data_IF_915659845269
#
_entry.id   IF_915659845269
#
_cell.length_a   1.000
_cell.length_b   1.000
_cell.length_c   1.000
_cell.angle_alpha   90.00
_cell.angle_beta   90.00
_cell.angle_gamma   90.00
#
_symmetry.space_group_name_H-M   'P 1'
#
loop_
_entity.id
_entity.type
_entity.pdbx_description
1 polymer ?
#
# COMPACT_ATOMS: atom_id res chain seq x y z
N UNK A 1 -13.77 60.97 46.17
CA UNK A 1 -15.19 61.53 45.30
C UNK A 1 -15.20 62.16 43.84
N UNK A 2 -14.63 61.99 43.35
CA UNK A 2 -14.69 62.62 41.56
C UNK A 2 -14.71 61.77 40.86
N UNK A 3 -15.54 61.74 39.46
CA UNK A 3 -15.36 60.91 38.25
C UNK A 3 -13.91 60.94 37.50
N UNK A 4 -13.34 59.84 37.03
CA UNK A 4 -12.57 60.25 36.16
C UNK A 4 -12.72 60.53 34.92
N UNK A 5 -11.71 61.65 33.99
CA UNK A 5 -12.20 62.35 32.75
C UNK A 5 -12.52 61.76 31.64
N UNK A 6 -13.39 61.37 30.91
CA UNK A 6 -13.81 60.46 29.92
C UNK A 6 -12.58 60.84 29.05
N UNK A 7 -11.98 59.50 28.05
CA UNK A 7 -11.99 59.04 26.86
C UNK A 7 -12.10 59.92 26.12
N UNK A 8 -11.61 60.13 24.96
CA UNK A 8 -12.81 60.42 23.62
C UNK A 8 -12.53 59.28 22.88
N UNK A 9 -14.15 59.08 21.91
CA UNK A 9 -14.13 57.96 21.23
C UNK A 9 -13.20 58.34 19.87
N UNK A 10 -12.45 56.72 19.99
CA UNK A 10 -11.42 56.55 18.93
C UNK A 10 -12.74 56.06 17.76
N UNK A 11 -12.97 57.12 16.97
CA UNK A 11 -13.45 56.32 15.66
C UNK A 11 -12.79 55.57 14.87
N UNK A 12 -13.17 54.42 14.47
CA UNK A 12 -12.16 53.27 14.03
C UNK A 12 -13.13 53.88 12.41
N UNK A 13 -11.81 54.10 11.16
CA UNK A 13 -12.29 54.81 9.92
C UNK A 13 -12.81 52.79 9.46
N UNK A 14 -14.03 53.07 8.72
CA UNK A 14 -14.38 51.85 8.30
C UNK A 14 -13.73 51.31 6.87
N UNK A 15 -12.82 51.78 6.35
CA UNK A 15 -12.03 51.34 5.18
C UNK A 15 -11.15 50.84 5.45
N UNK A 16 -10.25 49.78 5.75
CA UNK A 16 -9.42 48.78 5.58
C UNK A 16 -9.30 47.43 5.41
N UNK A 17 -9.97 47.32 4.42
CA UNK A 17 -10.26 45.60 4.09
C UNK A 17 -10.61 45.95 2.31
N UNK A 18 -10.08 46.33 2.01
CA UNK A 18 -10.02 47.14 0.49
C UNK A 18 -8.53 45.99 -0.58
N UNK A 19 -7.32 46.45 0.19
CA UNK A 19 -6.14 46.22 -0.19
C UNK A 19 -5.90 44.59 -0.24
N UNK A 20 -5.64 43.74 0.00
CA UNK A 20 -5.30 42.48 0.03
C UNK A 20 -6.26 41.48 -0.78
N UNK A 21 -6.59 41.78 -2.14
CA UNK A 21 -7.05 40.90 -3.10
C UNK A 21 -5.58 40.85 -3.90
N UNK A 22 -5.01 39.86 -3.13
CA UNK A 22 -3.28 39.08 -3.90
C UNK A 22 -4.43 38.41 -5.60
N UNK A 23 -3.66 39.28 -6.59
CA UNK A 23 -4.45 38.08 -7.61
C UNK A 23 -3.66 36.67 -7.88
N UNK A 24 -4.74 35.64 -7.52
CA UNK A 24 -4.70 34.56 -7.57
C UNK A 24 -4.42 33.83 -9.03
N UNK A 25 -3.23 34.25 -9.42
CA UNK A 25 -2.86 33.53 -11.24
C UNK A 25 -1.91 32.37 -10.58
N UNK A 26 -3.03 31.31 -10.89
CA UNK A 26 -2.64 29.93 -11.02
C UNK A 26 -3.32 29.14 -11.59
N UNK A 27 -2.95 28.80 -12.56
CA UNK A 27 -3.57 27.69 -13.48
C UNK A 27 -3.72 26.26 -13.33
N UNK A 28 -2.68 25.94 -11.57
CA UNK A 28 -2.49 24.37 -11.22
C UNK A 28 -3.61 23.80 -10.82
N UNK A 29 -4.42 24.41 -9.87
CA UNK A 29 -5.92 23.83 -9.42
C UNK A 29 -6.38 23.80 -10.47
N UNK A 30 -6.69 24.03 -11.69
CA UNK A 30 -7.81 23.05 -12.49
C UNK A 30 -7.24 21.97 -13.47
N UNK A 31 -5.83 22.54 -13.02
CA UNK A 31 -4.69 20.90 -14.28
C UNK A 31 -5.20 19.69 -13.01
N UNK A 32 -4.87 19.98 -11.57
CA UNK A 32 -4.71 18.65 -10.68
C UNK A 32 -6.11 18.51 -10.40
N UNK A 33 -7.09 19.32 -10.78
CA UNK A 33 -8.46 18.31 -10.52
C UNK A 33 -8.99 17.56 -11.99
N UNK A 34 -8.30 18.03 -13.17
CA UNK A 34 -8.57 17.26 -14.24
C UNK A 34 -7.76 15.83 -14.20
N UNK A 35 -6.50 16.26 -13.79
CA UNK A 35 -5.85 15.00 -13.43
C UNK A 35 -6.33 13.96 -12.67
N UNK A 36 -6.95 14.25 -11.41
CA UNK A 36 -7.90 13.51 -10.16
C UNK A 36 -8.73 12.80 -10.66
N UNK A 37 -8.98 13.41 -11.45
CA UNK A 37 -10.87 12.73 -11.91
C UNK A 37 -10.41 12.29 -13.00
N UNK A 38 -9.38 12.18 -14.02
CA UNK A 38 -9.27 11.37 -15.14
C UNK A 38 -8.95 9.67 -14.26
N UNK A 39 -7.84 9.86 -13.51
CA UNK A 39 -7.50 8.71 -12.71
C UNK A 39 -8.74 7.83 -12.03
N UNK A 40 -9.86 9.11 -11.43
CA UNK A 40 -10.69 8.09 -10.24
C UNK A 40 -11.84 7.77 -11.46
N UNK A 41 -12.35 7.71 -12.88
CA UNK A 41 -12.65 7.28 -13.21
C UNK A 41 -11.95 6.45 -14.61
N UNK A 42 -10.86 6.52 -14.46
CA UNK A 42 -10.35 5.20 -15.00
C UNK A 42 -10.24 3.90 -13.85
N UNK A 43 -10.38 4.12 -12.82
CA UNK A 43 -10.31 2.65 -11.24
C UNK A 43 -11.45 1.82 -11.68
N UNK A 44 -12.57 1.66 -12.08
CA UNK A 44 -12.98 0.86 -12.73
C UNK A 44 -12.61 -0.11 -13.56
N UNK A 45 -12.54 -1.23 -12.63
CA UNK A 45 -11.95 -2.55 -13.38
C UNK A 45 -12.26 -2.78 -15.06
N UNK A 46 -13.13 -2.53 -16.09
CA UNK A 46 -13.42 -2.40 -16.88
C UNK A 46 -12.58 -1.78 -18.17
N UNK A 47 -12.13 -0.47 -17.29
CA UNK A 47 -11.31 0.76 -17.87
C UNK A 47 -9.63 0.01 -18.36
N UNK A 48 -9.18 -1.12 -17.31
CA UNK A 48 -8.10 -1.85 -17.70
C UNK A 48 -7.98 -2.71 -18.77
N UNK A 49 -9.41 -3.23 -18.95
CA UNK A 49 -9.14 -4.58 -20.29
C UNK A 49 -9.84 -3.34 -21.41
N UNK A 50 -10.65 -2.19 -21.15
CA UNK A 50 -10.54 -1.35 -22.10
C UNK A 50 -9.41 -0.62 -22.87
N UNK A 51 -8.70 -0.33 -21.53
CA UNK A 51 -6.93 0.38 -22.11
C UNK A 51 -6.17 -0.75 -23.25
N UNK A 52 -6.34 -2.38 -22.76
CA UNK A 52 -5.66 -3.20 -23.11
C UNK A 52 -6.26 -3.24 -24.27
N UNK A 53 -7.63 -3.58 -24.58
CA UNK A 53 -8.00 -3.82 -26.01
C UNK A 53 -7.66 -2.55 -27.21
N UNK A 54 -7.89 -1.07 -26.06
CA UNK A 54 -7.78 0.24 -27.08
C UNK A 54 -6.02 -0.50 -27.73
N UNK A 55 -5.47 -0.60 -27.04
CA UNK A 55 -3.44 -0.91 -27.28
C UNK A 55 -3.68 -1.99 -28.42
N UNK A 56 -4.22 -3.13 -28.26
CA UNK A 56 -4.39 -3.90 -29.49
C UNK A 56 -4.65 -3.48 -30.74
N UNK A 57 -6.01 -2.60 -30.90
CA UNK A 57 -6.29 -1.95 -31.84
C UNK A 57 -5.94 -1.14 -32.70
N UNK A 58 -4.96 -0.11 -31.43
CA UNK A 58 -3.88 0.68 -31.94
C UNK A 58 -2.21 0.31 -32.44
N UNK A 59 -2.50 -0.97 -31.86
CA UNK A 59 -1.08 -1.70 -32.28
C UNK A 59 -1.44 -2.56 -33.94
N UNK A 60 -2.90 -2.66 -33.89
CA UNK A 60 -3.18 -3.49 -35.15
C UNK A 60 -3.79 -2.33 -36.35
N UNK A 61 -3.89 -1.06 -35.87
CA UNK A 61 -4.07 -0.13 -36.97
C UNK A 61 -2.71 0.22 -37.61
N UNK A 62 -1.69 0.87 -36.47
CA UNK A 62 -0.65 1.38 -36.54
C UNK A 62 0.25 0.02 -37.69
N UNK A 63 0.55 -1.26 -37.48
CA UNK A 63 1.03 -2.32 -38.18
C UNK A 63 0.22 -2.51 -39.20
N UNK A 64 -0.74 -2.51 -39.51
CA UNK A 64 -1.49 -2.34 -40.78
C UNK A 64 -1.50 -1.72 -41.61
N UNK A 65 -1.22 -0.49 -41.64
CA UNK A 65 -0.74 0.76 -42.34
C UNK A 65 1.05 0.76 -42.61
N UNK A 66 1.68 -0.08 -42.22
CA UNK A 66 3.40 -0.50 -42.59
C UNK A 66 3.52 -1.51 -42.95
N UNK A 67 2.67 -2.53 -43.08
CA UNK A 67 2.91 -4.15 -43.44
C UNK A 67 1.73 -4.50 -44.60
N UNK A 68 0.72 -3.64 -44.78
CA UNK A 68 -0.26 -3.85 -45.66
C UNK A 68 -1.23 -4.82 -45.41
N UNK A 69 -0.91 -5.46 -43.87
CA UNK A 69 -1.91 -6.51 -43.66
C UNK A 69 -3.57 -6.05 -43.37
N UNK A 70 -3.97 -7.40 -43.72
CA UNK A 70 -5.75 -7.01 -43.66
C UNK A 70 -5.61 -6.70 -41.85
N UNK A 71 -6.79 -5.76 -41.36
CA UNK A 71 -7.30 -4.87 -40.25
C UNK A 71 -7.40 -6.77 -39.40
N UNK A 72 -7.95 -7.78 -39.90
CA UNK A 72 -7.84 -8.77 -39.04
C UNK A 72 -6.86 -9.85 -38.40
N UNK A 73 -5.49 -9.50 -39.36
CA UNK A 73 -4.28 -10.34 -39.41
C UNK A 73 -3.54 -9.41 -38.48
N UNK A 74 -3.67 -8.31 -38.44
CA UNK A 74 -3.05 -7.30 -37.77
C UNK A 74 -3.73 -7.33 -36.46
N UNK A 75 -4.44 -7.36 -35.95
CA UNK A 75 -5.30 -7.18 -35.00
C UNK A 75 -5.15 -8.82 -34.02
N UNK A 76 -4.89 -9.77 -35.06
CA UNK A 76 -4.65 -11.33 -34.57
C UNK A 76 -3.16 -11.21 -34.11
N UNK A 77 -2.12 -10.39 -35.06
CA UNK A 77 -0.66 -10.04 -34.54
C UNK A 77 -0.46 -9.38 -33.62
N UNK A 78 -1.26 -8.68 -33.29
CA UNK A 78 -1.28 -7.84 -32.04
C UNK A 78 -1.88 -8.27 -30.83
N UNK A 79 -2.46 -8.78 -31.10
CA UNK A 79 -3.09 -10.24 -29.88
C UNK A 79 -1.97 -10.94 -28.95
N UNK A 80 -1.72 -11.63 -30.25
CA UNK A 80 -0.77 -12.84 -30.08
C UNK A 80 0.76 -12.06 -29.50
N UNK A 81 1.26 -11.26 -30.32
CA UNK A 81 2.10 -10.48 -29.46
C UNK A 81 1.64 -9.70 -27.87
N UNK A 82 1.17 -8.93 -28.00
CA UNK A 82 0.67 -8.69 -26.54
C UNK A 82 0.49 -9.43 -25.50
N UNK A 83 -0.03 -10.83 -25.86
CA UNK A 83 -0.25 -12.06 -24.98
C UNK A 83 1.34 -12.84 -24.93
N UNK A 84 2.26 -12.20 -25.36
CA UNK A 84 3.68 -13.40 -25.49
C UNK A 84 3.67 -14.44 -26.06
N UNK A 85 2.19 -14.63 -26.66
CA UNK A 85 1.95 -16.37 -27.27
C UNK A 85 3.24 -16.36 -28.59
N UNK A 86 2.85 -15.08 -29.56
CA UNK A 86 3.69 -15.06 -31.14
C UNK A 86 3.44 -16.26 -31.34
N UNK A 87 2.66 -16.96 -32.33
CA UNK A 87 3.02 -18.24 -33.22
C UNK A 87 3.92 -17.88 -34.01
N UNK A 88 4.00 -16.93 -35.16
CA UNK A 88 4.89 -16.32 -36.10
C UNK A 88 4.13 -16.56 -37.23
N UNK A 89 2.73 -16.96 -37.22
CA UNK A 89 2.56 -16.67 -38.72
C UNK A 89 2.46 -15.48 -39.45
N UNK A 90 2.33 -14.38 -38.33
CA UNK A 90 2.42 -12.90 -39.52
C UNK A 90 4.17 -12.47 -38.48
N UNK A 91 5.08 -11.42 -38.94
CA UNK A 91 5.62 -10.93 -38.65
C UNK A 91 6.28 -9.40 -39.00
N UNK A 92 6.54 -8.34 -38.58
CA UNK A 92 6.54 -7.23 -39.29
C UNK A 92 8.48 -7.28 -39.99
N UNK A 93 8.04 -7.23 -41.91
CA UNK A 93 9.19 -7.30 -42.36
C UNK A 93 9.77 -5.88 -42.62
N UNK A 94 8.95 -4.73 -42.40
CA UNK A 94 9.33 -3.43 -42.59
C UNK A 94 9.95 -2.87 -41.18
N UNK A 95 10.69 -1.59 -41.60
CA UNK A 95 11.66 -0.86 -41.05
C UNK A 95 10.87 -0.21 -40.10
N UNK A 96 9.50 0.27 -40.47
CA UNK A 96 8.69 1.25 -39.78
C UNK A 96 7.85 -0.13 -38.68
N UNK A 97 7.72 -1.05 -38.98
CA UNK A 97 6.79 -1.89 -38.51
C UNK A 97 7.57 -2.64 -37.53
N UNK A 98 8.69 -2.78 -37.82
CA UNK A 98 9.49 -3.67 -36.47
C UNK A 98 9.51 -2.41 -35.65
N UNK A 99 9.74 -0.85 -35.62
CA UNK A 99 9.61 0.22 -34.54
C UNK A 99 8.31 -0.04 -33.83
N UNK A 100 7.18 -0.51 -34.61
CA UNK A 100 6.29 -0.72 -34.06
C UNK A 100 6.01 -1.39 -33.53
N UNK A 101 6.76 -2.73 -33.79
CA UNK A 101 6.51 -4.10 -33.02
C UNK A 101 7.39 -3.84 -31.31
N UNK A 102 8.37 -3.39 -31.77
CA UNK A 102 8.78 -3.22 -30.58
C UNK A 102 8.48 -2.49 -29.31
N UNK A 103 7.66 -1.22 -29.93
CA UNK A 103 6.54 -0.51 -29.20
C UNK A 103 5.23 -1.40 -28.82
N UNK A 104 5.14 -2.28 -29.43
CA UNK A 104 3.56 -3.00 -28.95
C UNK A 104 4.15 -3.96 -28.32
N UNK A 105 5.42 -4.41 -28.07
CA UNK A 105 6.24 -5.29 -26.91
C UNK A 105 6.10 -5.13 -25.84
N UNK A 106 6.69 -3.77 -25.51
CA UNK A 106 6.65 -2.55 -24.17
C UNK A 106 5.20 -2.47 -23.97
N UNK A 107 4.47 -2.09 -24.87
CA UNK A 107 3.26 -2.03 -24.43
C UNK A 107 2.02 -2.97 -23.78
N UNK A 108 2.41 -4.59 -24.18
CA UNK A 108 1.99 -5.85 -23.84
C UNK A 108 2.60 -6.17 -22.28
N UNK A 109 3.97 -5.75 -22.10
CA UNK A 109 4.23 -6.08 -21.23
C UNK A 109 3.54 -4.97 -19.86
N UNK A 110 3.81 -3.63 -19.83
CA UNK A 110 2.99 -2.72 -18.91
C UNK A 110 1.40 -2.97 -19.10
N UNK A 111 0.93 -3.85 -19.93
CA UNK A 111 -0.31 -3.74 -20.19
C UNK A 111 -0.97 -5.10 -19.07
N UNK A 112 0.03 -6.21 -19.11
CA UNK A 112 -0.10 -7.56 -18.29
C UNK A 112 0.02 -7.32 -16.68
N UNK A 113 1.12 -6.53 -16.48
CA UNK A 113 1.46 -5.91 -15.26
C UNK A 113 0.33 -4.79 -14.56
N UNK A 114 -0.26 -4.02 -15.44
CA UNK A 114 -1.49 -3.64 -14.73
C UNK A 114 -2.59 -4.44 -14.32
N UNK A 115 -2.87 -5.37 -15.03
CA UNK A 115 -3.77 -6.60 -15.41
C UNK A 115 -3.45 -7.44 -13.96
N UNK A 116 -2.23 -7.48 -13.80
CA UNK A 116 -1.89 -8.49 -12.62
C UNK A 116 -1.90 -7.91 -10.76
N UNK A 117 -1.31 -6.34 -11.05
CA UNK A 117 -1.33 -5.49 -10.19
C UNK A 117 -2.77 -5.31 -9.70
N UNK A 118 -4.00 -5.31 -10.53
CA UNK A 118 -5.03 -4.75 -10.35
C UNK A 118 -5.82 -6.31 -9.71
N UNK A 119 -5.52 -7.50 -10.34
CA UNK A 119 -6.43 -8.98 -9.48
C UNK A 119 -5.57 -8.95 -7.75
N UNK A 120 -4.37 -8.78 -8.22
CA UNK A 120 -3.50 -8.56 -6.62
C UNK A 120 -4.31 -7.44 -5.56
N UNK A 121 -4.51 -6.19 -6.27
CA UNK A 121 -5.66 -5.05 -5.25
C UNK A 121 -6.64 -5.53 -4.89
N UNK A 122 -7.68 -6.40 -5.74
CA UNK A 122 -9.05 -7.08 -5.38
C UNK A 122 -8.33 -7.95 -4.19
N UNK A 123 -7.77 -9.10 -4.52
CA UNK A 123 -7.55 -10.17 -3.53
C UNK A 123 -7.18 -9.50 -2.50
N UNK A 124 -5.82 -8.75 -2.48
CA UNK A 124 -5.55 -7.97 -0.97
C UNK A 124 -6.62 -7.48 -0.37
N UNK A 125 -7.70 -6.46 -0.61
CA UNK A 125 -8.66 -6.05 -0.39
C UNK A 125 -9.89 -7.09 0.16
N UNK A 126 -10.13 -8.12 -0.73
CA UNK A 126 -10.55 -9.45 0.05
C UNK A 126 -9.99 -10.17 1.65
N UNK A 127 -8.92 -9.66 1.14
CA UNK A 127 -8.16 -9.94 2.47
C UNK A 127 -8.27 -9.29 3.79
N UNK A 128 -8.22 -8.01 3.31
CA UNK A 128 -7.83 -6.69 4.44
C UNK A 128 -9.35 -6.54 4.88
N UNK A 129 -10.44 -6.63 4.28
CA UNK A 129 -11.76 -6.74 4.87
C UNK A 129 -12.14 -7.04 6.31
N UNK A 130 -11.22 -7.14 6.57
CA UNK A 130 -11.63 -7.66 8.19
C UNK A 130 -11.74 -6.40 8.52
N UNK A 131 -13.15 -6.24 8.96
CA UNK A 131 -13.73 -4.81 8.80
C UNK A 131 -13.53 -4.49 10.08
N UNK A 132 -13.59 -2.97 10.38
CA UNK A 132 -13.02 -2.55 12.00
C UNK A 132 -13.79 -3.40 13.03
N UNK A 133 -15.17 -4.01 12.79
CA UNK A 133 -15.93 -4.16 13.50
C UNK A 133 -15.24 -5.53 13.88
N UNK A 134 -15.37 -6.91 12.89
CA UNK A 134 -14.33 -7.89 13.64
C UNK A 134 -13.37 -7.72 14.26
N UNK A 135 -12.54 -6.91 13.70
CA UNK A 135 -11.17 -6.64 14.72
C UNK A 135 -11.26 -5.83 16.14
N UNK A 136 -12.20 -4.89 16.11
CA UNK A 136 -12.97 -4.43 17.22
C UNK A 136 -13.72 -5.71 18.14
N UNK A 137 -14.07 -6.08 17.54
CA UNK A 137 -14.69 -7.65 18.67
C UNK A 137 -14.00 -8.82 19.02
N UNK A 138 -12.68 -9.03 18.06
CA UNK A 138 -11.33 -9.74 18.38
C UNK A 138 -10.72 -8.99 19.87
N UNK A 139 -10.81 -7.71 20.23
CA UNK A 139 -10.33 -7.16 20.81
C UNK A 139 -11.23 -6.58 22.37
N UNK A 140 -12.83 -6.77 22.06
CA UNK A 140 -13.33 -6.72 23.04
C UNK A 140 -13.13 -8.15 24.02
N UNK A 141 -13.39 -9.34 23.17
CA UNK A 141 -12.79 -10.61 23.87
C UNK A 141 -11.52 -10.68 24.07
N UNK A 142 -10.71 -10.44 23.72
CA UNK A 142 -9.26 -10.42 24.53
C UNK A 142 -9.07 -9.99 26.11
N UNK A 143 -10.05 -8.23 25.83
CA UNK A 143 -10.50 -7.64 27.15
C UNK A 143 -11.59 -8.56 28.39
N UNK A 144 -12.45 -9.03 27.65
CA UNK A 144 -13.29 -9.96 28.65
C UNK A 144 -12.55 -11.14 29.02
N UNK A 145 -11.74 -11.60 28.56
CA UNK A 145 -11.17 -13.01 28.81
C UNK A 145 -10.21 -12.54 30.09
N UNK A 146 -9.63 -11.37 30.14
CA UNK A 146 -8.52 -10.67 30.91
C UNK A 146 -9.22 -10.54 31.96
N UNK A 147 -10.41 -9.67 32.35
CA UNK A 147 -11.45 -9.83 33.87
C UNK A 147 -11.78 -10.60 34.03
N UNK A 148 -12.47 -12.17 33.26
CA UNK A 148 -12.76 -12.52 34.04
C UNK A 148 -11.41 -13.63 34.71
N UNK A 149 -10.18 -13.97 34.39
CA UNK A 149 -8.97 -14.55 35.15
C UNK A 149 -8.32 -13.65 36.02
N UNK A 150 -8.80 -11.78 36.11
CA UNK A 150 -8.20 -11.27 37.41
C UNK A 150 -9.54 -11.43 38.22
N UNK A 151 -10.43 -11.74 37.85
CA UNK A 151 -11.87 -12.08 38.87
C UNK A 151 -11.88 -13.39 39.36
N UNK A 152 -11.19 -14.35 38.62
CA UNK A 152 -10.98 -15.13 39.34
C UNK A 152 -9.79 -15.96 40.17
N UNK A 153 -8.77 -15.13 39.96
CA UNK A 153 -7.52 -15.05 41.15
C UNK A 153 -7.99 -14.26 41.93
N UNK A 154 -8.98 -12.82 42.01
CA UNK A 154 -8.83 -12.30 43.32
C UNK A 154 -9.78 -12.91 43.95
N UNK A 155 -10.62 -14.10 43.77
CA UNK A 155 -11.74 -14.71 44.61
C UNK A 155 -11.37 -15.81 45.05
N UNK A 156 -9.65 -16.84 44.55
CA UNK A 156 -8.94 -17.90 44.92
C UNK A 156 -8.31 -16.76 45.92
N UNK A 157 -7.45 -15.55 45.76
CA UNK A 157 -6.95 -14.91 47.09
C UNK A 157 -8.10 -14.85 48.41
N UNK A 158 -8.81 -14.45 47.98
CA UNK A 158 -10.20 -14.15 49.24
C UNK A 158 -10.11 -15.49 49.21
N UNK A 159 -10.57 -16.99 48.93
CA UNK A 159 -10.59 -18.46 49.57
C UNK A 159 -9.16 -18.77 50.42
N UNK A 160 -8.23 -18.41 49.94
CA UNK A 160 -7.04 -18.44 50.41
C UNK A 160 -6.55 -18.25 51.57
N UNK A 161 -6.72 -16.47 51.56
CA UNK A 161 -6.74 -15.90 53.16
C UNK A 161 -7.98 -16.13 53.76
N UNK A 162 -9.19 -16.79 53.57
CA UNK A 162 -10.12 -17.12 54.59
C UNK A 162 -9.68 -18.96 55.24
N UNK A 163 -8.68 -19.45 54.57
CA UNK A 163 -8.89 -21.07 54.86
C UNK A 163 -7.05 -20.60 54.90
N UNK A 164 -6.72 -19.59 55.43
CA UNK A 164 -4.90 -19.69 56.43
C UNK A 164 -3.91 -20.15 55.94
N UNK A 165 -4.37 -20.64 54.25
CA UNK A 165 -3.35 -20.34 53.45
C UNK A 165 -2.00 -19.69 52.83
N UNK A 166 -1.09 -19.19 52.91
CA UNK A 166 0.28 -18.92 52.48
C UNK A 166 -0.08 -18.32 50.56
N UNK A 167 -0.32 -17.24 50.72
CA UNK A 167 -0.40 -16.88 48.68
C UNK A 167 0.42 -17.69 48.25
N UNK A 168 0.54 -18.09 47.20
CA UNK A 168 1.19 -18.89 46.05
C UNK A 168 2.32 -18.02 45.38
N UNK A 169 3.64 -17.98 46.02
CA UNK A 169 4.27 -16.84 45.06
C UNK A 169 4.75 -17.56 43.37
N UNK A 170 4.28 -16.91 42.97
CA UNK A 170 4.09 -17.04 41.06
C UNK A 170 5.84 -17.23 41.41
N UNK A 171 6.39 -18.32 41.01
CA UNK A 171 7.83 -18.96 40.98
C UNK A 171 7.85 -19.70 39.30
N UNK A 172 7.83 -18.93 38.17
CA UNK A 172 8.40 -19.61 36.65
C UNK A 172 9.09 -18.57 35.64
N UNK A 173 10.09 -18.01 36.25
CA UNK A 173 11.38 -17.49 35.24
C UNK A 173 10.68 -18.47 33.97
N UNK A 174 10.55 -17.95 33.01
CA UNK A 174 11.24 -18.52 31.54
C UNK A 174 12.42 -17.61 30.92
N UNK A 175 13.44 -17.50 31.12
CA UNK A 175 14.54 -17.12 30.61
C UNK A 175 14.77 -16.78 29.60
N UNK A 176 15.16 -15.80 28.62
CA UNK A 176 15.88 -15.14 27.45
C UNK A 176 17.56 -16.18 27.46
N UNK A 177 17.42 -17.12 26.55
CA UNK A 177 18.64 -17.35 26.41
C UNK A 177 19.86 -16.87 26.02
N UNK A 178 21.21 -16.44 27.12
CA UNK A 178 21.69 -15.76 26.05
C UNK A 178 22.99 -15.42 27.01
N UNK A 179 24.24 -16.17 26.82
CA UNK A 179 25.71 -16.05 27.01
C UNK A 179 25.95 -15.75 28.61
N UNK A 180 26.89 -16.85 28.87
CA UNK A 180 28.65 -16.35 29.72
C UNK A 180 28.65 -16.83 30.68
N UNK A 181 29.43 -18.31 30.64
CA UNK A 181 31.00 -18.20 31.52
C UNK A 181 30.84 -18.60 33.30
N UNK A 182 31.47 -20.18 32.88
CA UNK A 182 32.31 -20.29 34.27
C UNK A 182 33.25 -21.64 34.04
N UNK A 183 34.56 -21.78 34.14
CA UNK A 183 35.68 -20.89 34.67
C UNK A 183 36.41 -22.07 34.86
N UNK A 184 37.79 -21.27 34.89
CA UNK A 184 39.31 -21.40 35.21
C UNK A 184 39.72 -22.83 35.45
N UNK A 185 40.89 -22.84 36.23
CA UNK A 185 41.63 -23.14 34.89
C UNK A 185 43.03 -24.56 35.80
N UNK A 186 43.27 -25.55 34.66
CA UNK A 186 44.56 -26.70 35.07
C UNK A 186 45.83 -26.86 34.05
N UNK A 187 46.68 -26.42 34.37
CA UNK A 187 47.83 -26.78 33.86
C UNK A 187 48.33 -27.72 33.24
N UNK A 188 49.01 -28.14 32.47
CA UNK A 188 50.38 -28.83 31.78
C UNK A 188 50.39 -28.91 30.70
N UNK A 189 50.81 -28.18 29.75
CA UNK A 189 53.26 -28.65 29.70
C UNK A 189 53.14 -29.75 28.72
N UNK A 190 54.03 -28.93 27.75
CA UNK A 190 54.99 -29.86 26.97
C UNK A 190 54.52 -30.21 25.31
N UNK A 191 55.09 -28.99 24.68
CA UNK A 191 55.93 -29.59 23.74
C UNK A 191 55.88 -29.94 21.96
N UNK A 192 55.88 -29.56 20.97
CA UNK A 192 55.74 -29.31 19.38
C UNK A 192 56.77 -30.71 18.64
N UNK A 193 56.47 -30.81 18.01
CA UNK A 193 56.96 -31.53 16.56
C UNK A 193 56.17 -32.36 15.55
N UNK A 194 55.97 -31.48 14.47
CA UNK A 194 56.29 -31.63 13.37
C UNK A 194 56.65 -33.19 12.73
N UNK A 195 55.94 -33.02 11.48
CA UNK A 195 55.81 -34.29 10.76
C UNK A 195 55.54 -33.71 9.30
#
# INVERSE_FOLDING_TARGET
>A
MGPPPSTPRSVMPADRRAHERTPDTLPTRALRRVHGGLVHAANRTPAAVAAYLATVLAAAWAIALFEGWSFGDAVWWAFTTTTTTGYGDFSPVTGGGRVVAVLTMFAGIVAIGVIVGRIAAVVIRTHDDFTHEEQVELLDDSDEQTRLLHELHARLDVLDAAAGRPARHTGSSSRVPGAGGHGSPAQHDGAPRTG
#
